data_IF_272408121557
#
_entry.id   IF_272408121557
#
_cell.length_a   1.000
_cell.length_b   1.000
_cell.length_c   1.000
_cell.angle_alpha   90.00
_cell.angle_beta   90.00
_cell.angle_gamma   90.00
#
_symmetry.space_group_name_H-M   'P 1'
#
loop_
_entity.id
_entity.type
_entity.pdbx_description
1 polymer ?
#
# COMPACT_ATOMS: atom_id res chain seq x y z
N UNK A 1 0.35 -30.41 5.99
CA UNK A 1 1.56 -30.80 5.76
C UNK A 1 2.57 -30.48 7.22
N UNK A 2 2.69 -31.35 7.73
CA UNK A 2 3.54 -31.26 8.99
C UNK A 2 5.11 -30.94 8.75
N UNK A 3 6.18 -30.28 8.86
CA UNK A 3 7.56 -29.73 8.45
C UNK A 3 8.11 -30.70 9.54
N UNK A 4 8.85 -31.51 9.43
CA UNK A 4 9.64 -32.18 10.33
C UNK A 4 10.51 -31.47 10.95
N UNK A 5 11.23 -31.58 12.27
CA UNK A 5 12.33 -30.77 12.61
C UNK A 5 14.02 -30.87 11.89
N UNK A 6 14.05 -31.92 11.57
CA UNK A 6 15.19 -32.09 10.00
C UNK A 6 14.89 -31.21 9.07
N UNK A 7 13.53 -31.45 8.51
CA UNK A 7 13.61 -30.68 7.24
C UNK A 7 13.19 -28.71 7.80
N UNK A 8 12.83 -28.15 8.65
CA UNK A 8 12.82 -26.74 9.14
C UNK A 8 14.65 -26.59 8.95
N UNK A 9 15.62 -27.56 10.17
CA UNK A 9 16.90 -27.06 10.08
C UNK A 9 17.21 -27.10 8.54
N UNK A 10 17.16 -28.03 7.92
CA UNK A 10 17.66 -27.97 6.31
C UNK A 10 17.70 -26.93 5.50
N UNK A 11 15.98 -26.64 5.36
CA UNK A 11 15.94 -25.11 4.97
C UNK A 11 16.44 -24.22 5.63
N UNK A 12 16.70 -23.84 7.06
CA UNK A 12 17.53 -23.03 7.75
C UNK A 12 18.52 -22.83 7.49
N UNK A 13 19.57 -23.88 7.68
CA UNK A 13 20.72 -23.55 6.64
C UNK A 13 21.17 -23.51 5.11
N UNK A 14 20.05 -24.09 4.28
CA UNK A 14 20.24 -23.68 3.25
C UNK A 14 20.09 -22.30 2.52
N UNK A 15 19.02 -21.56 3.74
CA UNK A 15 18.66 -19.81 3.74
C UNK A 15 19.78 -18.87 4.60
N UNK A 16 20.51 -19.82 5.07
CA UNK A 16 21.35 -18.88 6.43
C UNK A 16 21.84 -17.93 5.68
N UNK A 17 22.57 -18.30 4.72
CA UNK A 17 23.24 -16.96 4.24
C UNK A 17 22.61 -15.47 3.73
N UNK A 18 21.74 -16.05 3.31
CA UNK A 18 20.43 -14.93 2.31
C UNK A 18 19.97 -14.18 3.49
N UNK A 19 19.64 -14.79 4.45
CA UNK A 19 19.11 -14.42 5.54
C UNK A 19 19.98 -13.26 6.30
N UNK A 20 21.51 -13.77 6.49
CA UNK A 20 22.70 -12.98 7.02
C UNK A 20 22.69 -11.43 6.23
N UNK A 21 23.00 -11.75 4.52
CA UNK A 21 22.65 -10.78 3.37
C UNK A 21 21.50 -9.98 3.41
N UNK A 22 20.50 -10.32 3.58
CA UNK A 22 19.00 -9.71 3.71
C UNK A 22 19.41 -8.75 5.15
N UNK A 23 19.54 -9.00 6.04
CA UNK A 23 19.52 -8.70 7.63
C UNK A 23 20.60 -7.53 7.60
N UNK A 24 22.10 -7.93 7.04
CA UNK A 24 22.81 -6.28 6.61
C UNK A 24 22.01 -5.81 5.82
N UNK A 25 21.91 -5.99 4.51
CA UNK A 25 21.52 -4.97 3.95
C UNK A 25 20.42 -3.56 4.20
N UNK A 26 19.48 -4.74 4.77
CA UNK A 26 18.28 -4.11 6.05
C UNK A 26 19.32 -2.88 7.13
N UNK A 27 19.83 -3.40 7.82
CA UNK A 27 20.65 -2.73 8.47
C UNK A 27 21.40 -1.45 7.82
N UNK A 28 22.17 -1.52 6.61
CA UNK A 28 22.36 -0.64 5.99
C UNK A 28 22.02 0.31 5.59
N UNK A 29 20.65 -0.09 4.86
CA UNK A 29 19.55 1.07 4.16
C UNK A 29 18.88 2.00 5.35
N UNK A 30 18.86 0.87 6.80
CA UNK A 30 18.38 1.90 8.24
C UNK A 30 19.27 3.22 8.52
N UNK A 31 20.72 2.58 8.12
CA UNK A 31 22.24 3.66 8.49
C UNK A 31 21.60 4.51 7.04
N UNK A 32 21.39 4.48 5.98
CA UNK A 32 21.66 5.52 4.86
C UNK A 32 20.70 6.15 5.18
N UNK A 33 19.46 5.80 5.24
CA UNK A 33 18.20 6.25 5.34
C UNK A 33 18.01 7.45 6.64
N UNK A 34 18.94 7.28 7.44
CA UNK A 34 18.98 7.64 9.10
C UNK A 34 17.25 6.85 9.52
N UNK A 35 16.98 6.21 9.50
CA UNK A 35 15.27 5.60 9.29
C UNK A 35 15.80 4.47 10.24
N UNK A 36 15.03 3.89 11.15
CA UNK A 36 14.87 3.08 11.98
C UNK A 36 14.60 1.15 11.05
N UNK A 37 15.23 0.19 11.24
CA UNK A 37 14.63 -0.96 10.61
C UNK A 37 13.33 -1.23 11.08
N UNK A 38 12.93 -1.05 12.27
CA UNK A 38 11.29 -1.03 12.19
C UNK A 38 10.59 -0.67 11.51
N UNK A 39 10.51 0.93 10.97
CA UNK A 39 10.09 1.41 9.76
C UNK A 39 10.15 0.80 8.41
N UNK A 40 11.23 0.51 8.03
CA UNK A 40 11.53 -0.35 6.85
C UNK A 40 11.06 -1.76 7.00
N UNK A 41 10.61 -2.25 8.07
CA UNK A 41 9.81 -3.85 7.74
C UNK A 41 8.39 -3.24 7.92
N UNK A 42 8.04 -2.11 8.40
CA UNK A 42 6.50 -2.00 8.09
C UNK A 42 6.31 -1.65 6.61
N UNK A 43 7.22 -0.67 5.80
CA UNK A 43 6.82 0.15 4.77
C UNK A 43 6.87 -1.56 3.73
N UNK A 44 7.98 -2.23 3.81
CA UNK A 44 8.11 -3.58 2.99
C UNK A 44 6.58 -4.36 3.35
N UNK A 45 6.09 -4.33 4.53
CA UNK A 45 4.85 -5.48 5.29
C UNK A 45 3.79 -4.27 4.20
N UNK A 46 4.31 -2.56 4.45
CA UNK A 46 2.50 -2.55 3.99
C UNK A 46 2.87 -2.32 1.68
N UNK A 47 3.62 -2.55 1.20
CA UNK A 47 3.91 -2.36 -0.38
C UNK A 47 3.27 -4.20 -0.24
N UNK A 48 4.20 -4.86 0.12
CA UNK A 48 3.52 -5.91 -0.07
C UNK A 48 2.00 -6.02 -0.23
N UNK A 49 1.45 -5.96 1.12
CA UNK A 49 -0.04 -6.01 1.20
C UNK A 49 -0.69 -5.23 0.36
N UNK A 50 -0.33 -3.91 -0.01
CA UNK A 50 -0.85 -2.80 -1.16
C UNK A 50 -0.53 -3.70 -2.61
N UNK A 51 0.22 -4.25 -3.07
CA UNK A 51 0.73 -5.04 -3.97
C UNK A 51 -0.29 -6.29 -4.23
N UNK A 52 -0.79 -7.04 -3.22
CA UNK A 52 -1.17 -8.20 -2.78
C UNK A 52 -2.75 -7.52 -3.25
N UNK A 53 -3.46 -6.89 -2.46
CA UNK A 53 -4.39 -6.18 -2.22
C UNK A 53 -5.28 -6.16 -3.68
N UNK A 54 -4.47 -5.87 -5.03
CA UNK A 54 -4.91 -5.99 -6.44
C UNK A 54 -5.10 -7.42 -6.54
N UNK A 55 -4.77 -8.42 -6.41
CA UNK A 55 -3.99 -9.68 -6.79
C UNK A 55 -5.59 -10.74 -7.23
N UNK A 56 -7.17 -9.98 -6.52
CA UNK A 56 -7.68 -11.12 -6.87
C UNK A 56 -8.23 -10.46 -8.31
N UNK A 57 -8.06 -9.04 -8.62
CA UNK A 57 -8.59 -9.28 -10.04
C UNK A 57 -8.21 -10.17 -11.46
N UNK A 58 -7.52 -10.97 -10.87
CA UNK A 58 -6.93 -12.15 -12.13
C UNK A 58 -7.78 -13.06 -11.46
N UNK A 59 -8.71 -13.56 -10.55
CA UNK A 59 -9.80 -14.50 -11.03
C UNK A 59 -11.16 -13.84 -10.27
N UNK A 60 -11.53 -12.95 -10.25
CA UNK A 60 -12.85 -12.03 -9.92
C UNK A 60 -13.29 -11.11 -10.57
N UNK A 61 -14.27 -11.51 -11.61
CA UNK A 61 -14.65 -10.40 -13.00
C UNK A 61 -15.95 -9.80 -12.19
N UNK A 62 -15.87 -8.99 -10.87
CA UNK A 62 -16.61 -8.57 -10.48
C UNK A 62 -16.00 -6.59 -10.29
N UNK A 63 -16.74 -5.63 -10.38
CA UNK A 63 -16.99 -4.31 -10.12
C UNK A 63 -16.18 -3.93 -8.55
N UNK A 64 -15.66 -4.89 -8.16
CA UNK A 64 -15.51 -4.74 -6.46
C UNK A 64 -13.88 -4.27 -6.51
N UNK A 65 -13.08 -3.07 -6.10
CA UNK A 65 -12.38 -3.09 -5.58
C UNK A 65 -11.32 -2.86 -4.46
N UNK A 66 -10.76 -3.55 -3.74
CA UNK A 66 -9.63 -3.59 -2.53
C UNK A 66 -8.21 -3.23 -2.82
N UNK A 67 -7.96 -1.97 -2.78
CA UNK A 67 -6.80 -1.68 -2.47
C UNK A 67 -6.27 -1.18 -1.10
N UNK A 68 -5.22 -1.70 -0.65
CA UNK A 68 -4.63 -1.13 0.75
C UNK A 68 -3.64 -0.33 0.49
N UNK A 69 -2.87 0.21 -0.67
CA UNK A 69 -2.38 0.95 -1.49
C UNK A 69 -2.00 2.51 -0.41
N UNK A 70 -3.69 2.74 -0.26
CA UNK A 70 -3.90 4.11 0.15
C UNK A 70 -3.93 4.00 1.60
N UNK A 71 -3.85 3.13 2.30
CA UNK A 71 -3.70 2.89 3.90
C UNK A 71 -2.02 2.95 4.15
N UNK A 72 -1.29 2.05 3.36
CA UNK A 72 0.22 2.01 3.33
C UNK A 72 1.04 3.58 2.98
N UNK A 73 0.49 4.12 2.03
CA UNK A 73 0.93 5.55 1.56
C UNK A 73 0.56 6.23 2.58
N UNK A 74 -0.68 6.55 3.36
CA UNK A 74 -1.08 7.83 3.83
C UNK A 74 -0.71 7.07 5.63
N UNK A 75 -0.57 6.19 5.97
CA UNK A 75 0.02 5.58 7.21
C UNK A 75 1.44 6.01 7.35
N UNK A 76 2.24 5.82 6.51
CA UNK A 76 3.79 5.94 6.29
C UNK A 76 4.16 7.98 6.22
N UNK A 77 3.30 8.01 5.10
CA UNK A 77 3.33 9.90 5.37
C UNK A 77 2.75 10.23 6.71
N UNK A 78 1.87 10.03 7.21
CA UNK A 78 1.82 10.41 8.12
C UNK A 78 2.52 10.28 9.61
N UNK A 79 3.25 9.21 9.31
CA UNK A 79 4.07 8.83 10.84
C UNK A 79 5.17 9.12 10.24
N UNK A 80 5.87 8.94 9.17
CA UNK A 80 7.49 9.29 8.36
C UNK A 80 7.85 10.27 7.55
N UNK A 81 6.79 10.80 7.19
CA UNK A 81 6.72 11.93 6.35
C UNK A 81 6.45 11.92 4.93
N UNK A 82 6.50 12.76 4.25
CA UNK A 82 6.11 12.07 2.77
C UNK A 82 6.84 11.39 1.99
N UNK A 83 8.31 11.20 1.77
CA UNK A 83 8.69 10.69 1.49
C UNK A 83 8.82 9.52 1.43
N UNK A 84 8.74 8.55 2.41
CA UNK A 84 8.29 7.45 3.16
C UNK A 84 6.87 7.29 2.65
N UNK A 85 5.62 8.30 2.61
CA UNK A 85 4.31 7.86 1.59
C UNK A 85 5.01 8.04 0.60
N UNK A 86 5.71 8.29 -0.38
CA UNK A 86 5.67 8.37 -1.88
C UNK A 86 6.37 7.37 -1.85
N UNK A 87 7.74 6.36 -1.49
CA UNK A 87 8.10 5.19 -1.55
C UNK A 87 7.09 4.37 -1.69
N UNK A 88 6.20 4.48 -0.25
CA UNK A 88 4.96 3.33 -0.39
C UNK A 88 4.17 2.95 -1.24
N UNK A 89 3.50 4.40 -1.69
CA UNK A 89 2.83 4.41 -1.90
C UNK A 89 3.08 4.19 -3.59
N UNK A 90 4.00 4.57 -4.37
CA UNK A 90 4.20 4.32 -5.59
C UNK A 90 4.60 3.04 -5.61
N UNK A 91 6.08 2.22 -5.09
CA UNK A 91 6.30 1.09 -5.43
C UNK A 91 4.95 0.15 -4.95
N UNK A 92 3.97 0.28 -3.61
CA UNK A 92 2.70 -0.90 -4.09
C UNK A 92 2.29 -0.65 -4.72
N UNK A 93 1.60 0.58 -5.44
CA UNK A 93 0.70 0.88 -7.19
C UNK A 93 1.68 -0.18 -8.08
N UNK A 94 2.83 0.20 -8.07
CA UNK A 94 3.45 -0.49 -9.25
C UNK A 94 3.71 -1.80 -9.35
N UNK A 95 4.41 -2.37 -8.25
CA UNK A 95 4.08 -3.60 -7.97
C UNK A 95 2.66 -4.84 -8.30
N UNK A 96 1.72 -3.97 -7.45
CA UNK A 96 -0.01 -4.48 -7.52
C UNK A 96 -0.03 -4.51 -9.41
N UNK A 97 -0.24 -3.43 -9.69
CA UNK A 97 -0.23 -3.43 -11.31
C UNK A 97 0.70 -4.23 -12.02
N UNK A 98 1.87 -4.27 -11.96
CA UNK A 98 3.38 -5.46 -12.53
C UNK A 98 2.66 -6.98 -11.80
N UNK A 99 1.88 -7.02 -11.05
CA UNK A 99 1.62 -8.70 -10.24
C UNK A 99 -0.01 -9.19 -10.95
N UNK A 100 -0.44 -8.24 -11.58
CA UNK A 100 -1.81 -8.50 -12.33
C UNK A 100 -1.77 -8.65 -13.60
N UNK A 101 -0.66 -8.02 -14.45
CA UNK A 101 -0.21 -7.87 -15.53
C UNK A 101 -0.87 -6.99 -16.44
N UNK A 102 -1.01 -6.03 -15.76
CA UNK A 102 -1.87 -4.59 -16.31
C UNK A 102 -1.20 -3.41 -15.70
N UNK A 103 0.00 -3.47 -16.88
CA UNK A 103 0.79 -2.04 -16.86
C UNK A 103 0.14 -1.38 -18.62
N UNK A 104 -0.96 -0.61 -17.64
CA UNK A 104 -1.71 0.09 -18.79
C UNK A 104 -1.43 1.75 -18.63
N UNK A 105 -2.04 2.32 -19.76
CA UNK A 105 -2.25 3.76 -19.63
C UNK A 105 -2.79 4.87 -18.07
N UNK A 106 -3.49 3.90 -17.48
CA UNK A 106 -3.77 4.57 -16.22
C UNK A 106 -2.99 4.42 -15.32
N UNK A 107 -1.96 3.65 -15.35
CA UNK A 107 -1.00 3.56 -14.18
C UNK A 107 0.18 4.94 -13.51
N UNK A 108 0.64 5.74 -14.81
CA UNK A 108 0.97 6.59 -14.47
C UNK A 108 0.15 7.50 -13.53
N UNK A 109 -1.75 7.76 -14.22
CA UNK A 109 -2.34 8.39 -13.17
C UNK A 109 -2.88 7.81 -12.02
N UNK A 110 -2.63 6.55 -11.65
CA UNK A 110 -2.66 6.18 -10.19
C UNK A 110 -1.10 6.98 -9.45
N UNK A 111 -0.23 6.69 -10.03
CA UNK A 111 1.26 7.32 -9.25
C UNK A 111 1.15 8.73 -9.33
N UNK A 112 0.58 9.31 -9.45
CA UNK A 112 0.34 10.79 -9.47
C UNK A 112 -0.58 10.97 -8.72
N UNK A 113 -1.80 10.11 -8.73
CA UNK A 113 -2.82 10.67 -7.09
C UNK A 113 -2.37 10.11 -5.93
N UNK A 114 -1.87 8.53 -5.72
CA UNK A 114 -1.52 8.29 -4.67
C UNK A 114 -0.10 9.37 -4.36
N UNK A 115 0.76 9.92 -4.99
CA UNK A 115 1.38 11.20 -4.59
C UNK A 115 0.79 12.00 -3.93
N UNK A 116 -0.31 12.83 -4.63
CA UNK A 116 -0.83 13.61 -4.20
C UNK A 116 -1.76 13.35 -2.92
N UNK A 117 -2.30 11.42 -2.87
CA UNK A 117 -2.52 11.37 -1.26
C UNK A 117 -1.07 10.97 -0.05
N UNK A 118 0.06 11.20 -0.51
CA UNK A 118 0.98 10.94 0.29
C UNK A 118 1.56 12.01 0.76
N UNK A 119 1.54 13.53 -0.16
CA UNK A 119 1.36 14.60 0.00
C UNK A 119 0.84 15.56 0.58
N UNK A 120 -0.95 14.96 1.07
CA UNK A 120 -1.81 15.48 1.68
C UNK A 120 -1.61 14.93 2.83
N UNK A 121 -1.14 13.38 3.30
CA UNK A 121 -1.13 13.12 4.27
C UNK A 121 0.22 13.79 5.17
N UNK A 122 1.32 13.56 4.62
CA UNK A 122 2.27 14.06 5.42
C UNK A 122 2.15 15.77 5.53
N UNK A 123 1.84 16.52 5.14
CA UNK A 123 1.30 18.05 5.71
C UNK A 123 0.48 18.05 6.33
N UNK A 124 -0.34 17.23 7.38
CA UNK A 124 -1.58 17.13 8.26
C UNK A 124 -0.57 15.65 9.34
N UNK A 125 0.47 15.74 9.73
CA UNK A 125 0.95 14.77 11.02
C UNK A 125 0.42 14.49 12.01
N UNK A 126 -0.27 15.84 12.55
CA UNK A 126 -1.18 15.96 14.15
C UNK A 126 -2.87 15.89 13.86
N UNK A 127 -3.28 15.66 12.14
CA UNK A 127 -4.73 15.70 12.15
C UNK A 127 -5.23 14.50 12.30
N UNK A 128 -6.59 13.75 12.95
CA UNK A 128 -7.13 12.75 12.96
C UNK A 128 -7.16 11.81 12.33
N UNK A 129 -6.12 10.78 12.24
CA UNK A 129 -5.76 9.42 11.12
C UNK A 129 -7.09 8.78 10.70
N UNK A 130 -8.27 8.66 11.04
CA UNK A 130 -8.96 8.44 10.84
C UNK A 130 -10.00 9.54 9.80
N UNK A 131 -9.98 10.73 10.18
CA UNK A 131 -10.75 11.63 8.77
C UNK A 131 -10.01 12.22 8.04
N UNK A 132 -8.55 11.85 8.14
CA UNK A 132 -7.51 12.23 7.52
C UNK A 132 -7.56 11.51 5.94
N UNK A 133 -7.63 9.85 6.71
CA UNK A 133 -7.33 8.89 5.89
C UNK A 133 -8.61 8.80 5.15
N UNK A 134 -10.01 8.85 5.66
CA UNK A 134 -11.07 8.94 4.66
C UNK A 134 -11.05 10.26 3.91
N UNK A 135 -10.74 11.05 3.99
CA UNK A 135 -10.89 12.57 3.11
C UNK A 135 -10.35 12.31 2.25
N UNK A 136 -8.38 11.76 2.46
CA UNK A 136 -7.73 11.84 1.52
C UNK A 136 -8.02 10.40 0.23
N UNK A 137 -8.78 9.13 1.05
CA UNK A 137 -9.39 8.66 -0.04
C UNK A 137 -10.57 8.96 -0.72
N UNK A 138 -11.47 9.72 -0.07
CA UNK A 138 -12.52 9.83 -1.09
C UNK A 138 -11.86 11.01 -2.05
N UNK A 139 -11.05 11.54 -2.04
CA UNK A 139 -10.36 13.01 -3.14
C UNK A 139 -9.72 11.84 -3.90
N UNK A 140 -9.19 10.62 -3.51
CA UNK A 140 -8.59 10.04 -4.62
C UNK A 140 -9.67 9.34 -5.51
N UNK A 141 -10.70 8.80 -5.26
CA UNK A 141 -11.68 7.68 -5.67
C UNK A 141 -12.55 8.97 -6.88
N UNK A 142 -12.53 10.08 -5.81
CA UNK A 142 -13.50 11.24 -6.73
C UNK A 142 -12.26 11.47 -8.34
N UNK A 143 -11.40 11.61 -8.29
CA UNK A 143 -10.30 12.07 -8.67
C UNK A 143 -9.98 11.21 -9.94
N UNK A 144 -10.00 9.89 -9.26
CA UNK A 144 -10.11 8.47 -10.47
C UNK A 144 -11.17 8.29 -11.38
N UNK A 145 -12.09 8.35 -10.29
CA UNK A 145 -13.80 8.58 -10.92
C UNK A 145 -13.92 9.41 -12.10
N UNK A 146 -13.39 10.22 -12.14
CA UNK A 146 -13.89 11.71 -13.12
C UNK A 146 -13.01 10.94 -14.15
N UNK A 147 -11.52 10.87 -13.97
CA UNK A 147 -10.68 10.91 -15.29
C UNK A 147 -11.50 9.64 -16.01
N UNK A 148 -11.33 8.62 -14.86
CA UNK A 148 -12.03 7.46 -15.99
C UNK A 148 -13.37 7.43 -16.88
N UNK A 149 -14.53 8.61 -16.24
CA UNK A 149 -15.52 8.72 -16.86
C UNK A 149 -15.12 9.89 -18.08
N UNK A 150 -14.41 11.01 -17.89
CA UNK A 150 -13.90 11.81 -19.25
C UNK A 150 -13.43 10.71 -19.91
N UNK A 151 -12.56 9.63 -20.02
CA UNK A 151 -12.15 8.92 -21.08
C UNK A 151 -13.01 7.59 -21.82
N UNK A 152 -14.07 7.88 -21.03
CA UNK A 152 -15.10 7.42 -21.88
C UNK A 152 -15.76 5.53 -20.85
N UNK A 153 -15.32 5.73 -19.45
CA UNK A 153 -15.36 4.38 -18.88
C UNK A 153 -16.82 3.99 -18.48
N UNK A 154 -17.26 3.15 -18.76
CA UNK A 154 -18.46 2.66 -18.09
C UNK A 154 -19.02 3.13 -16.82
N UNK A 155 -20.08 3.38 -16.55
CA UNK A 155 -20.31 3.95 -15.46
C UNK A 155 -21.21 2.67 -14.12
N UNK A 156 -21.79 2.03 -14.83
CA UNK A 156 -22.08 0.85 -14.25
C UNK A 156 -21.02 0.24 -13.61
N UNK A 157 -20.09 -0.11 -14.36
CA UNK A 157 -19.00 -0.64 -13.81
C UNK A 157 -18.19 0.06 -12.76
N UNK A 158 -17.85 1.85 -13.18
CA UNK A 158 -17.36 2.22 -12.17
C UNK A 158 -17.86 2.80 -10.94
N UNK A 159 -19.37 3.16 -11.14
CA UNK A 159 -19.81 3.31 -9.02
C UNK A 159 -19.82 2.16 -8.21
N UNK A 160 -19.71 1.17 -8.63
CA UNK A 160 -19.62 -0.08 -7.64
C UNK A 160 -18.27 -0.36 -7.55
N UNK A 161 -17.19 0.03 -8.53
CA UNK A 161 -16.18 -0.31 -8.12
C UNK A 161 -15.37 0.44 -7.44
N UNK A 162 -15.24 2.27 -7.58
CA UNK A 162 -15.14 3.35 -6.45
C UNK A 162 -15.79 3.32 -4.96
N UNK A 163 -17.14 2.82 -5.37
CA UNK A 163 -17.62 2.38 -3.69
C UNK A 163 -17.45 1.75 -2.98
N UNK A 164 -17.12 0.47 -3.71
CA UNK A 164 -16.88 -0.51 -2.66
C UNK A 164 -15.05 -0.47 -2.38
N UNK A 165 -13.99 0.42 -2.92
CA UNK A 165 -13.26 0.71 -2.27
C UNK A 165 -12.87 1.61 -1.47
N UNK A 166 -13.89 2.80 -1.58
CA UNK A 166 -14.23 3.71 -0.48
C UNK A 166 -14.78 2.99 0.63
N UNK A 167 -15.73 2.24 0.29
CA UNK A 167 -16.09 1.74 2.07
C UNK A 167 -15.59 0.33 2.68
N UNK A 168 -15.01 -0.11 1.72
CA UNK A 168 -13.23 -0.73 2.55
C UNK A 168 -12.09 0.29 3.30
N UNK A 169 -11.62 1.09 2.90
CA UNK A 169 -11.14 1.94 3.14
C UNK A 169 -11.43 2.93 3.92
N UNK A 170 -12.82 3.04 4.22
CA UNK A 170 -14.02 3.31 5.48
C UNK A 170 -13.42 2.72 6.23
N UNK A 171 -13.39 1.36 6.14
CA UNK A 171 -13.58 0.43 7.69
C UNK A 171 -11.88 0.65 8.00
N UNK A 172 -10.86 0.50 7.13
CA UNK A 172 -9.56 0.31 7.38
C UNK A 172 -9.05 1.76 8.07
N UNK A 173 -9.66 3.03 7.89
CA UNK A 173 -9.59 3.89 8.47
C UNK A 173 -10.20 4.23 9.81
N UNK A 174 -10.99 3.57 10.16
CA UNK A 174 -11.97 3.65 11.47
C UNK A 174 -11.68 2.64 12.33
N UNK A 175 -10.81 1.19 11.95
CA UNK A 175 -10.85 0.57 12.61
C UNK A 175 -9.36 -0.47 12.73
N UNK A 176 -8.62 -0.03 11.99
CA UNK A 176 -7.40 -0.59 11.43
C UNK A 176 -5.78 0.47 11.45
N UNK A 177 -6.40 1.49 10.96
CA UNK A 177 -5.51 2.86 10.97
C UNK A 177 -5.19 3.02 12.14
N UNK A 178 -6.03 3.02 13.40
CA UNK A 178 -5.51 3.93 14.88
C UNK A 178 -4.73 2.76 15.31
N UNK A 179 -5.30 1.60 15.67
CA UNK A 179 -4.34 0.91 16.08
C UNK A 179 -2.81 0.44 15.40
N UNK A 180 -2.68 0.63 14.12
CA UNK A 180 -1.33 0.56 12.92
C UNK A 180 -0.55 2.14 13.43
N UNK A 181 -1.16 2.94 13.65
CA UNK A 181 -0.05 4.52 14.25
C UNK A 181 0.90 4.14 14.83
N UNK A 182 0.11 3.87 16.16
CA UNK A 182 1.05 3.50 17.34
C UNK A 182 2.25 2.35 17.39
N UNK A 183 2.08 1.81 16.68
CA UNK A 183 3.53 0.61 16.02
C UNK A 183 4.29 0.82 15.00
N UNK A 184 3.90 2.66 14.32
CA UNK A 184 4.99 3.14 13.40
C UNK A 184 5.33 4.07 14.00
N UNK A 185 5.49 4.68 14.98
CA UNK A 185 6.28 5.53 16.25
C UNK A 185 7.13 4.97 16.49
#
# INVERSE_FOLDING_TARGET
MKISKKQAIGLFRKHFLRLVFASVALAMLSLLLGTSVKTIIFAIILILLGAFSTFYFNYVAAPINFELVKLGTILMAYTHGIAAGLIVGILGTVLGKVMIGRIDEKLPISVIAISLVAIGAGLFPGANIMFLGIALTGLYNIALFSVTMATGGDLHWNIPYEGTDFAINFVLFTRIAPFLVPLLQ
#
